data_IF_774169064651
#
_entry.id   IF_774169064651
#
_cell.length_a   1.000
_cell.length_b   1.000
_cell.length_c   1.000
_cell.angle_alpha   90.00
_cell.angle_beta   90.00
_cell.angle_gamma   90.00
#
_symmetry.space_group_name_H-M   'P 1'
#
loop_
_entity.id
_entity.type
_entity.pdbx_description
1 polymer ?
#
# COMPACT_ATOMS: atom_id res chain seq x y z
N UNK A 1 15.95 40.75 -20.60
CA UNK A 1 17.46 39.75 -20.24
C UNK A 1 17.40 40.03 -19.20
N UNK A 2 16.89 40.66 -18.25
CA UNK A 2 17.07 40.49 -16.61
C UNK A 2 15.36 39.69 -15.89
N UNK A 3 14.76 39.57 -16.79
CA UNK A 3 13.59 38.81 -16.30
C UNK A 3 13.95 37.26 -16.66
N UNK A 4 14.64 37.43 -17.51
CA UNK A 4 14.77 35.74 -18.03
C UNK A 4 16.03 35.08 -17.22
N UNK A 5 17.08 35.71 -16.32
CA UNK A 5 17.77 35.70 -15.50
C UNK A 5 16.96 35.28 -14.21
N UNK A 6 16.25 35.95 -13.78
CA UNK A 6 14.89 35.50 -12.96
C UNK A 6 14.55 34.43 -12.69
N UNK A 7 13.87 34.25 -13.92
CA UNK A 7 13.14 32.75 -13.95
C UNK A 7 14.19 31.53 -14.11
N UNK A 8 15.00 31.83 -14.54
CA UNK A 8 16.32 30.48 -14.10
C UNK A 8 16.99 30.18 -13.21
N UNK A 9 16.87 31.27 -12.84
CA UNK A 9 17.35 31.27 -10.92
C UNK A 9 15.87 30.54 -10.21
N UNK A 10 14.84 30.77 -10.38
CA UNK A 10 13.46 30.33 -9.94
C UNK A 10 13.22 28.88 -9.83
N UNK A 11 13.71 28.15 -11.36
CA UNK A 11 13.67 26.98 -11.72
C UNK A 11 14.45 25.82 -11.48
N UNK A 12 16.07 26.81 -10.93
CA UNK A 12 17.22 25.59 -10.15
C UNK A 12 16.86 26.08 -8.70
N UNK A 13 16.43 26.70 -8.23
CA UNK A 13 15.69 26.33 -6.78
C UNK A 13 14.85 25.79 -6.78
N UNK A 14 13.92 25.49 -7.44
CA UNK A 14 12.83 24.10 -7.40
C UNK A 14 13.29 22.93 -7.56
N UNK A 15 14.38 22.22 -8.30
CA UNK A 15 15.29 21.35 -8.43
C UNK A 15 16.06 20.30 -7.07
N UNK A 16 16.27 22.07 -6.52
CA UNK A 16 16.88 21.28 -5.29
C UNK A 16 15.75 21.11 -4.06
N UNK A 17 15.02 22.09 -3.85
CA UNK A 17 13.77 21.55 -2.72
C UNK A 17 13.14 20.27 -2.80
N UNK A 18 13.56 19.42 -4.39
CA UNK A 18 12.42 18.30 -4.33
C UNK A 18 13.68 16.95 -3.64
N UNK A 19 13.53 17.04 -1.89
CA UNK A 19 13.52 15.82 -1.75
C UNK A 19 13.24 14.45 -2.04
N UNK A 20 13.99 13.54 -2.09
CA UNK A 20 13.05 12.51 -2.02
C UNK A 20 12.32 11.84 -1.10
N UNK A 21 11.15 11.55 -1.84
CA UNK A 21 10.06 11.09 -0.94
C UNK A 21 10.04 9.96 -0.49
N UNK A 22 10.29 9.31 0.59
CA UNK A 22 10.22 8.26 1.12
C UNK A 22 9.03 7.62 1.39
N UNK A 23 9.06 6.38 0.43
CA UNK A 23 7.25 5.79 0.74
C UNK A 23 7.20 5.12 1.52
N UNK A 24 6.51 4.81 2.51
CA UNK A 24 6.61 4.07 3.69
C UNK A 24 6.08 2.37 3.24
N UNK A 25 6.50 1.42 4.09
CA UNK A 25 6.74 -0.30 3.66
C UNK A 25 5.09 0.03 4.22
N UNK A 26 4.11 -0.72 2.88
CA UNK A 26 3.10 -1.78 3.39
C UNK A 26 2.82 -1.81 4.65
N UNK A 27 1.78 -1.65 5.53
CA UNK A 27 1.20 -2.44 6.64
C UNK A 27 0.45 -3.80 5.88
N UNK A 28 0.97 -4.63 6.64
CA UNK A 28 0.59 -6.26 6.44
C UNK A 28 -0.38 -7.11 7.36
N UNK A 29 -1.14 -7.33 7.02
CA UNK A 29 -2.41 -7.21 8.07
C UNK A 29 -2.25 -9.58 7.50
N UNK A 30 -1.93 -10.31 8.57
CA UNK A 30 -1.62 -11.55 8.54
C UNK A 30 -3.28 -11.99 9.31
N UNK A 31 -4.00 -12.36 7.78
CA UNK A 31 -5.38 -13.04 8.36
C UNK A 31 -5.39 -14.23 8.55
N UNK A 32 -5.50 -14.59 9.70
CA UNK A 32 -5.93 -16.26 9.91
C UNK A 32 -7.23 -16.56 10.11
N UNK A 33 -7.47 -17.72 8.92
CA UNK A 33 -9.53 -18.35 9.60
C UNK A 33 -8.71 -19.90 9.67
N UNK A 34 -10.17 -20.43 10.29
CA UNK A 34 -10.40 -22.10 10.08
C UNK A 34 -10.78 -22.84 8.91
N UNK A 35 -11.21 -21.91 8.34
CA UNK A 35 -11.79 -22.36 6.75
C UNK A 35 -10.94 -22.97 5.67
N UNK A 36 -11.93 -23.57 4.92
CA UNK A 36 -11.30 -23.69 3.57
C UNK A 36 -11.67 -22.40 2.83
N UNK A 37 -10.63 -22.43 1.38
CA UNK A 37 -10.76 -20.99 0.77
C UNK A 37 -12.14 -21.18 -0.15
N UNK A 38 -13.20 -22.22 -0.39
CA UNK A 38 -14.33 -22.22 -1.49
C UNK A 38 -15.33 -22.26 -0.18
N UNK A 39 -15.40 -21.80 0.78
CA UNK A 39 -16.54 -21.59 1.69
C UNK A 39 -16.57 -20.03 1.68
N UNK A 40 -18.05 -19.64 2.26
CA UNK A 40 -18.63 -18.13 2.46
C UNK A 40 -17.59 -17.82 2.93
N UNK A 41 -16.91 -17.88 3.95
CA UNK A 41 -15.83 -17.30 4.99
C UNK A 41 -14.62 -17.35 4.31
N UNK A 42 -14.50 -18.27 3.28
CA UNK A 42 -12.93 -18.11 2.68
C UNK A 42 -13.10 -16.87 1.39
N UNK A 43 -14.08 -17.20 1.21
CA UNK A 43 -14.37 -15.84 -0.56
C UNK A 43 -14.50 -14.74 0.28
N UNK A 44 -14.96 -14.37 1.46
CA UNK A 44 -15.11 -13.58 2.40
C UNK A 44 -13.84 -12.56 2.40
N UNK A 45 -12.81 -13.78 3.10
CA UNK A 45 -11.67 -13.54 3.35
C UNK A 45 -11.10 -12.63 1.99
N UNK A 46 -10.88 -13.09 1.09
CA UNK A 46 -10.38 -12.85 -0.12
C UNK A 46 -11.19 -11.56 -0.77
N UNK A 47 -12.43 -11.30 -0.57
CA UNK A 47 -13.10 -9.85 -0.98
C UNK A 47 -12.34 -9.05 0.03
N UNK A 48 -12.09 -9.20 1.62
CA UNK A 48 -11.56 -8.58 2.24
C UNK A 48 -10.41 -7.58 1.79
N UNK A 49 -9.22 -8.51 1.31
CA UNK A 49 -8.24 -8.38 0.73
C UNK A 49 -8.02 -7.37 -0.54
N UNK A 50 -8.97 -7.85 -1.28
CA UNK A 50 -9.26 -7.04 -2.40
C UNK A 50 -9.56 -5.60 -2.32
N UNK A 51 -10.64 -5.76 -1.37
CA UNK A 51 -10.88 -4.02 -0.68
C UNK A 51 -10.21 -3.48 -0.40
N UNK A 52 -9.38 -4.15 0.77
CA UNK A 52 -8.27 -2.91 1.41
C UNK A 52 -6.81 -2.80 0.47
N UNK A 53 -6.92 -3.45 0.19
CA UNK A 53 -5.51 -3.58 -0.97
C UNK A 53 -5.71 -1.81 -1.76
N UNK A 54 -7.30 -2.22 -2.68
CA UNK A 54 -8.05 -1.39 -3.35
C UNK A 54 -7.74 0.08 -2.41
N UNK A 55 -8.79 0.33 -1.69
CA UNK A 55 -9.10 1.21 -0.94
C UNK A 55 -7.83 2.12 -0.16
N UNK A 56 -6.88 1.92 -0.27
CA UNK A 56 -5.50 1.97 0.96
C UNK A 56 -4.55 2.22 -0.17
N UNK A 57 -4.50 2.03 -1.97
CA UNK A 57 -3.91 2.61 -2.83
C UNK A 57 -2.54 1.43 -2.76
N UNK A 58 -2.82 0.26 -1.86
CA UNK A 58 -1.25 -0.66 -1.70
C UNK A 58 -0.72 -0.11 -0.39
N UNK A 59 -0.95 0.70 0.36
CA UNK A 59 -0.54 0.68 1.99
C UNK A 59 -0.52 -0.26 2.29
N UNK A 60 -1.87 -0.73 2.62
CA UNK A 60 -2.27 -1.99 3.39
C UNK A 60 -1.82 -3.34 2.34
N UNK A 61 -1.58 -4.05 2.90
CA UNK A 61 -1.40 -5.69 2.13
C UNK A 61 -2.02 -6.65 3.43
N UNK A 62 -3.37 -7.48 2.54
CA UNK A 62 -3.59 -8.52 3.34
C UNK A 62 -3.32 -10.25 2.76
N UNK A 63 -2.66 -10.82 3.45
CA UNK A 63 -2.04 -11.89 3.59
C UNK A 63 -3.20 -13.03 4.33
N UNK A 64 -4.08 -13.18 3.54
CA UNK A 64 -5.09 -14.54 3.86
C UNK A 64 -4.72 -15.82 4.19
N UNK A 65 -4.68 -16.46 5.37
CA UNK A 65 -4.01 -17.60 5.65
C UNK A 65 -5.37 -18.91 5.98
N UNK A 66 -5.76 -19.74 4.87
CA UNK A 66 -6.72 -20.85 5.27
C UNK A 66 -6.88 -21.76 6.12
N UNK A 67 -7.75 -22.47 6.78
CA UNK A 67 -7.36 -24.01 7.32
C UNK A 67 -6.24 -23.44 8.51
N UNK A 68 -6.26 -22.83 9.06
CA UNK A 68 -5.50 -22.91 10.71
C UNK A 68 -3.74 -22.75 10.42
N UNK A 69 -3.59 -22.35 8.75
CA UNK A 69 -2.01 -22.11 8.72
C UNK A 69 -1.49 -21.48 9.59
N UNK A 70 -1.55 -20.31 10.04
CA UNK A 70 -0.54 -19.93 10.49
C UNK A 70 -0.77 -19.76 11.70
N UNK A 71 -1.91 -19.86 12.53
CA UNK A 71 -2.53 -19.95 13.95
C UNK A 71 -3.02 -20.97 13.92
N UNK A 72 -2.95 -22.05 15.15
CA UNK A 72 -3.49 -23.14 15.71
C UNK A 72 -4.63 -22.72 16.40
N UNK A 73 -6.06 -22.74 15.58
CA UNK A 73 -7.42 -22.48 16.68
C UNK A 73 -7.93 -23.90 16.28
#
# INVERSE_FOLDING_TARGET
MRFFTLAAGFVAASLLAAAPAVAADPIVIKFSHVVAPNTPKGKGADRLKARQEGYTKGAVKVEVYPNSQLYKD
#
